data_IF_315606905615
#
_entry.id   IF_315606905615
#
_cell.length_a   1.000
_cell.length_b   1.000
_cell.length_c   1.000
_cell.angle_alpha   90.00
_cell.angle_beta   90.00
_cell.angle_gamma   90.00
#
_symmetry.space_group_name_H-M   'P 1'
#
loop_
_entity.id
_entity.type
_entity.pdbx_description
1 polymer ?
#
# COMPACT_ATOMS: atom_id res chain seq x y z
N UNK A 1 -0.68 14.68 -11.17
CA UNK A 1 -0.47 13.44 -11.40
C UNK A 1 -2.21 13.26 -10.66
N UNK A 2 -3.09 12.56 -11.61
CA UNK A 2 -4.84 12.54 -11.44
C UNK A 2 -4.77 11.59 -10.17
N UNK A 3 -5.70 11.96 -9.13
CA UNK A 3 -5.67 11.07 -8.08
C UNK A 3 -7.22 10.27 -8.09
N UNK A 4 -7.23 9.15 -8.00
CA UNK A 4 -9.00 8.42 -7.74
C UNK A 4 -9.19 7.82 -6.37
N UNK A 5 -8.17 7.63 -5.64
CA UNK A 5 -9.00 7.04 -4.30
C UNK A 5 -7.82 7.29 -3.32
N UNK A 6 -8.55 7.33 -2.02
CA UNK A 6 -7.45 6.75 -0.66
C UNK A 6 -6.53 5.11 -0.76
N UNK A 7 -6.11 5.18 0.65
CA UNK A 7 -5.33 4.49 0.53
C UNK A 7 -4.56 4.30 2.09
N UNK A 8 -5.06 2.79 2.93
CA UNK A 8 -4.60 2.26 4.16
C UNK A 8 -3.26 1.85 4.00
N UNK A 9 -1.97 1.91 4.61
CA UNK A 9 -1.42 1.13 4.38
C UNK A 9 -0.99 0.72 6.02
N UNK A 10 -0.56 -0.63 6.78
CA UNK A 10 -0.29 -1.51 7.35
C UNK A 10 1.36 -1.47 7.51
N UNK A 11 1.99 -1.08 8.07
CA UNK A 11 3.87 -1.12 7.75
C UNK A 11 3.68 -1.88 9.31
N UNK A 12 4.87 -3.36 8.54
CA UNK A 12 5.22 -4.30 10.03
C UNK A 12 6.37 -3.46 10.46
N UNK A 13 6.80 -3.90 11.37
CA UNK A 13 7.63 -3.64 12.02
C UNK A 13 8.14 -5.20 13.15
N UNK A 14 9.05 -4.92 13.97
CA UNK A 14 9.66 -5.61 14.86
C UNK A 14 10.17 -4.61 16.25
N UNK A 15 9.08 -5.49 17.22
CA UNK A 15 9.50 -4.46 18.53
C UNK A 15 11.02 -5.44 18.90
N UNK A 16 11.82 -4.90 19.07
CA UNK A 16 13.35 -5.03 19.51
C UNK A 16 12.58 -5.56 20.90
N UNK A 17 12.10 -5.31 21.85
CA UNK A 17 12.01 -5.81 23.13
C UNK A 17 11.19 -7.55 23.47
N UNK A 18 10.22 -6.96 22.88
CA UNK A 18 9.44 -8.49 22.47
C UNK A 18 9.62 -9.05 21.58
N UNK A 19 10.15 -8.90 20.56
CA UNK A 19 10.37 -9.83 19.15
C UNK A 19 8.93 -9.99 18.45
N UNK A 20 8.08 -9.37 18.74
CA UNK A 20 6.54 -9.24 18.38
C UNK A 20 6.39 -8.68 17.36
N UNK A 21 5.93 -8.71 16.15
CA UNK A 21 5.22 -7.70 15.00
C UNK A 21 4.73 -7.21 15.22
N UNK A 22 4.28 -6.03 15.02
CA UNK A 22 3.75 -4.54 15.25
C UNK A 22 3.62 -3.98 13.22
N UNK A 23 2.57 -3.53 13.72
CA UNK A 23 1.92 -2.80 12.34
C UNK A 23 1.57 -1.68 12.72
N UNK A 24 2.08 -0.42 11.96
CA UNK A 24 1.74 0.84 12.38
C UNK A 24 1.08 1.41 10.51
N UNK A 25 -0.70 1.82 11.61
CA UNK A 25 -1.01 2.42 10.30
C UNK A 25 -1.19 3.69 9.93
N UNK A 26 -1.16 4.25 8.57
CA UNK A 26 -0.64 5.08 7.64
C UNK A 26 -1.99 5.19 6.64
N UNK A 27 -2.56 6.41 6.56
CA UNK A 27 -3.79 6.84 5.77
C UNK A 27 -3.17 8.15 4.56
N UNK A 28 -3.47 7.68 3.46
CA UNK A 28 -3.13 8.81 2.35
C UNK A 28 -4.28 9.11 1.59
N UNK A 29 -4.67 10.29 1.40
CA UNK A 29 -6.14 10.76 0.86
C UNK A 29 -6.05 10.58 -0.81
N UNK A 30 -4.80 11.11 -1.41
CA UNK A 30 -4.91 11.34 -2.22
C UNK A 30 -3.80 9.96 -3.56
N UNK A 31 -4.12 9.39 -3.69
CA UNK A 31 -3.40 8.51 -4.16
C UNK A 31 -4.35 7.66 -5.72
N UNK A 32 -3.20 7.32 -6.56
CA UNK A 32 -3.98 6.51 -7.87
C UNK A 32 -3.92 5.12 -7.51
N UNK A 33 -5.27 4.53 -7.83
CA UNK A 33 -4.90 3.01 -7.31
C UNK A 33 -5.67 1.98 -8.90
N UNK A 34 -4.81 1.47 -8.65
CA UNK A 34 -5.21 0.61 -10.26
C UNK A 34 -5.35 -1.24 -10.18
N UNK A 35 -5.98 -1.33 -10.83
CA UNK A 35 -6.23 -2.90 -10.76
C UNK A 35 -7.32 -3.49 -9.22
N UNK A 36 -6.82 -4.90 -9.08
CA UNK A 36 -7.35 -5.55 -8.06
C UNK A 36 -8.58 -6.58 -8.40
N UNK A 37 -8.34 -7.47 -7.05
CA UNK A 37 -9.03 -9.22 -7.49
C UNK A 37 -10.61 -8.73 -7.61
N UNK A 38 -10.92 -9.50 -8.74
CA UNK A 38 -11.95 -9.58 -9.41
C UNK A 38 -12.32 -8.80 -10.33
N UNK A 39 -11.62 -7.96 -10.40
CA UNK A 39 -11.66 -6.76 -11.77
C UNK A 39 -11.25 -7.61 -13.28
N UNK A 40 -12.21 -7.86 -14.23
CA UNK A 40 -12.36 -8.02 -15.42
C UNK A 40 -10.92 -8.93 -15.75
N UNK A 41 -10.61 -10.19 -15.44
CA UNK A 41 -9.32 -10.70 -15.03
C UNK A 41 -8.89 -11.43 -16.34
N UNK A 42 -7.67 -11.24 -17.27
CA UNK A 42 -7.41 -12.42 -18.44
C UNK A 42 -6.77 -13.35 -17.07
N UNK A 43 -7.47 -14.32 -17.60
CA UNK A 43 -7.12 -15.62 -16.99
C UNK A 43 -5.85 -16.64 -17.43
N UNK A 44 -5.40 -15.82 -18.18
CA UNK A 44 -4.00 -16.89 -18.40
C UNK A 44 -2.57 -16.78 -17.82
N UNK A 45 -3.05 -15.24 -16.93
CA UNK A 45 -1.48 -14.79 -16.31
C UNK A 45 -2.12 -14.14 -15.13
N UNK A 46 -0.70 -14.80 -14.63
CA UNK A 46 -0.27 -14.62 -12.99
C UNK A 46 0.73 -13.32 -12.99
N UNK A 47 0.38 -12.26 -13.39
CA UNK A 47 0.79 -11.41 -12.89
C UNK A 47 1.98 -10.89 -11.45
N UNK A 48 2.95 -10.38 -10.98
CA UNK A 48 3.78 -10.27 -10.28
C UNK A 48 2.82 -9.42 -9.32
N UNK A 49 2.02 -8.37 -9.99
CA UNK A 49 1.23 -7.33 -9.27
C UNK A 49 -0.23 -7.77 -9.45
N UNK A 50 -1.31 -7.65 -8.36
CA UNK A 50 -2.24 -7.43 -8.54
C UNK A 50 -2.88 -6.17 -9.18
N UNK A 51 -2.54 -5.18 -8.26
CA UNK A 51 -2.34 -3.74 -7.90
C UNK A 51 -1.19 -3.44 -8.02
N UNK A 52 -1.35 -2.03 -8.96
CA UNK A 52 -0.55 -0.88 -9.30
C UNK A 52 -1.15 0.55 -8.29
N UNK A 53 -0.13 1.17 -7.66
CA UNK A 53 -0.29 2.38 -6.60
C UNK A 53 0.63 3.14 -6.70
N UNK A 54 0.10 4.50 -7.06
CA UNK A 54 1.53 5.50 -7.10
C UNK A 54 0.52 6.35 -6.07
N UNK A 55 1.53 6.96 -4.93
CA UNK A 55 1.01 7.84 -4.34
C UNK A 55 1.95 9.41 -4.69
N UNK A 56 1.18 10.32 -4.92
CA UNK A 56 2.30 11.90 -5.80
C UNK A 56 2.54 12.13 -4.28
N UNK A 57 3.66 12.87 -4.36
CA UNK A 57 4.38 13.54 -3.19
C UNK A 57 3.71 14.81 -2.93
N UNK A 58 3.34 15.34 -4.41
CA UNK A 58 2.91 17.31 -3.71
C UNK A 58 1.65 16.73 -3.59
N UNK A 59 0.46 15.60 -3.23
CA UNK A 59 -0.67 15.89 -2.64
C UNK A 59 -0.74 15.03 -1.41
N UNK A 60 0.32 14.69 -1.10
CA UNK A 60 0.76 13.97 0.70
C UNK A 60 2.08 14.42 0.84
N UNK A 61 1.69 15.44 1.63
CA UNK A 61 2.94 15.81 2.13
C UNK A 61 3.52 15.14 3.63
N UNK A 62 2.91 14.03 4.06
CA UNK A 62 3.34 13.32 5.11
C UNK A 62 4.09 12.17 4.65
N UNK A 63 4.06 11.98 3.18
CA UNK A 63 4.64 10.86 2.34
C UNK A 63 6.13 10.60 2.49
N UNK A 64 6.31 9.46 3.42
CA UNK A 64 8.15 9.13 3.33
C UNK A 64 7.79 7.36 3.11
N UNK A 65 9.15 7.64 1.99
CA UNK A 65 9.23 6.09 1.23
C UNK A 65 9.84 5.10 2.43
N UNK A 66 10.47 5.53 3.62
CA UNK A 66 10.80 5.15 4.74
C UNK A 66 9.69 4.25 5.32
N UNK A 67 8.32 4.26 5.51
CA UNK A 67 7.43 4.14 5.86
C UNK A 67 6.76 3.03 5.16
N UNK A 68 7.24 2.29 3.76
CA UNK A 68 6.45 1.09 3.31
C UNK A 68 7.98 0.20 3.23
N UNK A 69 7.65 -1.19 2.94
CA UNK A 69 8.59 -2.58 3.02
C UNK A 69 8.03 -3.08 2.15
N UNK A 70 8.43 -4.25 1.53
CA UNK A 70 7.88 -5.52 0.93
C UNK A 70 7.27 -6.31 1.98
N UNK A 71 6.40 -6.68 1.83
CA UNK A 71 5.52 -7.33 2.59
C UNK A 71 4.11 -6.56 3.23
N UNK A 72 4.44 -5.22 3.36
CA UNK A 72 3.03 -4.42 3.94
C UNK A 72 1.92 -4.66 3.32
N UNK A 73 1.08 -4.48 4.35
CA UNK A 73 -0.56 -4.36 3.87
C UNK A 73 -1.13 -3.39 3.10
N UNK A 74 -1.78 -3.11 2.54
CA UNK A 74 -2.22 -1.76 1.68
C UNK A 74 -3.74 -2.87 1.19
N UNK A 75 -4.58 -1.66 1.83
CA UNK A 75 -6.23 -1.31 1.19
C UNK A 75 -6.71 -0.12 0.83
N UNK A 76 -7.49 -0.41 -0.54
CA UNK A 76 -8.12 0.61 -1.01
C UNK A 76 -9.21 1.14 -0.20
N UNK A 77 -8.79 3.06 0.08
CA UNK A 77 -9.98 3.42 1.17
C UNK A 77 -9.25 3.36 1.87
N UNK A 78 -9.92 4.13 3.24
CA UNK A 78 -9.48 4.38 4.22
C UNK A 78 -10.19 4.04 5.21
N UNK A 79 -9.37 3.36 6.56
CA UNK A 79 -10.05 2.51 7.41
C UNK A 79 -9.12 2.74 8.79
N UNK A 80 -10.22 2.80 9.76
CA UNK A 80 -9.92 3.83 11.03
C UNK A 80 -9.37 2.34 11.85
N UNK A 81 -8.81 1.16 11.38
CA UNK A 81 -8.70 0.41 12.94
C UNK A 81 -7.56 0.23 13.02
N UNK A 82 -6.72 -0.11 14.47
CA UNK A 82 -5.85 -1.05 13.92
C UNK A 82 -5.39 -2.17 14.56
N UNK A 83 -4.23 -2.74 13.90
CA UNK A 83 -4.32 -4.06 14.26
C UNK A 83 -2.91 -4.57 14.72
N UNK A 84 -3.20 -5.96 15.54
CA UNK A 84 -2.16 -6.22 16.40
C UNK A 84 -1.87 -7.46 15.29
N UNK A 85 -2.53 -8.31 14.44
CA UNK A 85 -1.93 -9.29 13.24
C UNK A 85 -2.92 -8.97 11.78
N UNK A 86 -2.13 -9.73 11.17
CA UNK A 86 -2.67 -9.53 9.84
C UNK A 86 -4.05 -10.40 9.87
N UNK A 87 -4.76 -11.27 10.53
CA UNK A 87 -6.03 -11.77 10.28
C UNK A 87 -6.75 -10.81 10.64
N UNK A 88 -6.70 -9.75 11.76
CA UNK A 88 -7.58 -8.89 12.22
C UNK A 88 -8.34 -8.29 11.05
N UNK A 89 -7.27 -8.67 9.90
CA UNK A 89 -8.26 -7.53 8.54
C UNK A 89 -8.59 -8.39 7.72
N UNK A 90 -9.13 -10.04 8.07
CA UNK A 90 -9.55 -10.90 7.64
C UNK A 90 -10.98 -10.34 6.64
N UNK A 91 -12.03 -9.62 7.29
CA UNK A 91 -12.86 -9.26 6.64
C UNK A 91 -12.97 -8.30 5.80
N UNK A 92 -11.49 -7.66 4.88
CA UNK A 92 -10.87 -6.45 3.98
C UNK A 92 -10.11 -7.37 3.01
N UNK A 93 -10.50 -6.88 1.71
CA UNK A 93 -9.78 -6.94 0.68
C UNK A 93 -8.21 -6.48 0.94
N UNK A 94 -7.15 -7.24 0.92
CA UNK A 94 -5.91 -6.59 1.35
C UNK A 94 -4.99 -7.45 0.08
N UNK A 95 -3.57 -6.45 -0.07
CA UNK A 95 -3.13 -6.88 -0.82
C UNK A 95 -1.51 -6.78 -0.24
N UNK A 96 -0.47 -7.45 -0.50
CA UNK A 96 0.83 -7.49 0.20
C UNK A 96 1.95 -6.46 -0.95
N UNK A 97 2.45 -5.61 -0.15
CA UNK A 97 3.45 -4.80 -1.39
C UNK A 97 4.32 -5.96 -1.68
N UNK A 98 4.96 -5.86 -2.93
CA UNK A 98 6.01 -6.47 -3.59
C UNK A 98 6.43 -5.80 -4.60
N UNK A 99 6.25 -5.16 -4.44
CA UNK A 99 7.44 -4.15 -4.91
C UNK A 99 7.32 -2.74 -4.60
N UNK A 100 8.60 -1.82 -4.85
CA UNK A 100 8.60 -0.70 -4.29
C UNK A 100 9.64 0.16 -5.48
N UNK A 101 8.78 1.16 -5.49
CA UNK A 101 10.26 2.35 -6.54
C UNK A 101 9.42 3.74 -5.61
N UNK A 102 10.60 4.18 -5.82
CA UNK A 102 10.25 5.95 -5.28
C UNK A 102 10.92 6.62 -6.22
N UNK A 103 10.23 7.39 -7.04
CA UNK A 103 10.33 8.12 -8.45
C UNK A 103 10.47 9.09 -8.05
N UNK A 104 11.54 9.99 -7.53
CA UNK A 104 11.78 11.23 -6.75
C UNK A 104 12.22 12.39 -7.89
N UNK A 105 12.35 11.62 -9.33
CA UNK A 105 12.71 12.50 -10.59
C UNK A 105 11.67 13.18 -11.27
N UNK A 106 11.83 14.74 -11.77
CA UNK A 106 11.25 15.46 -12.81
C UNK A 106 10.01 16.07 -11.82
N UNK A 107 9.01 16.30 -12.41
CA UNK A 107 7.89 17.06 -12.06
C UNK A 107 6.50 16.72 -11.21
N UNK A 108 6.51 14.70 -12.05
CA UNK A 108 5.46 13.99 -10.88
C UNK A 108 6.16 13.19 -9.72
N UNK A 109 6.57 13.49 -8.89
CA UNK A 109 7.78 12.94 -8.45
C UNK A 109 6.40 12.13 -7.29
N UNK A 110 6.45 10.76 -7.08
CA UNK A 110 5.65 9.72 -6.48
C UNK A 110 6.26 8.29 -5.83
N UNK A 111 5.53 7.33 -4.97
CA UNK A 111 6.28 6.15 -4.81
C UNK A 111 5.44 5.71 -5.74
N UNK A 112 6.01 4.33 -6.29
CA UNK A 112 4.98 3.36 -6.87
C UNK A 112 5.14 1.96 -6.39
N UNK A 113 4.09 1.48 -5.89
CA UNK A 113 3.69 0.42 -5.13
C UNK A 113 3.07 -0.73 -6.12
N UNK A 114 3.65 -1.91 -6.06
CA UNK A 114 2.97 -2.92 -6.69
C UNK A 114 2.36 -4.10 -5.77
N UNK A 115 1.43 -4.78 -5.57
CA UNK A 115 1.02 -5.24 -4.89
C UNK A 115 -0.11 -6.48 -5.20
N UNK A 116 -0.27 -7.45 -4.35
CA UNK A 116 -0.48 -8.87 -4.81
C UNK A 116 -1.45 -9.55 -3.42
#
# INVERSE_FOLDING_TARGET
MITNSSLTVYHKGIDSQSRLETWTKYVYDNVWFYGGKGAGINKGYVDANDVQIRIPYSKNPELDFGNFSIGDIVIQGTLDIDIETQQDLSDYQTYNITSLNNNNFGNNQHIHIGGK
#
